data_IF_954007855543
#
_entry.id   IF_954007855543
#
_cell.length_a   1.000
_cell.length_b   1.000
_cell.length_c   1.000
_cell.angle_alpha   90.00
_cell.angle_beta   90.00
_cell.angle_gamma   90.00
#
_symmetry.space_group_name_H-M   'P 1'
#
loop_
_entity.id
_entity.type
_entity.pdbx_description
1 polymer ?
#
# COMPACT_ATOMS: atom_id res chain seq x y z
N UNK A 1 13.03 5.63 -4.94
CA UNK A 1 12.10 4.82 -4.55
C UNK A 1 12.48 4.02 -3.78
N UNK A 2 12.56 3.08 -2.73
CA UNK A 2 13.03 1.95 -2.27
C UNK A 2 12.26 1.05 -3.14
N UNK A 3 13.27 -0.24 -3.03
CA UNK A 3 12.62 -1.33 -3.36
C UNK A 3 11.26 -2.06 -2.57
N UNK A 4 12.03 -1.81 -1.41
CA UNK A 4 10.63 -2.24 -0.64
C UNK A 4 9.22 -1.75 -0.92
N UNK A 5 9.21 -0.26 -1.17
CA UNK A 5 8.32 0.29 -1.08
C UNK A 5 7.78 0.38 -2.86
N UNK A 6 8.55 -0.18 -3.72
CA UNK A 6 7.70 -0.79 -5.27
C UNK A 6 7.52 -2.01 -5.03
N UNK A 7 8.01 -3.03 -4.08
CA UNK A 7 6.84 -4.20 -3.74
C UNK A 7 5.61 -4.16 -2.97
N UNK A 8 5.71 -3.40 -1.98
CA UNK A 8 4.40 -2.77 -1.38
C UNK A 8 2.89 -2.69 -2.34
N UNK A 9 3.56 -1.53 -3.11
CA UNK A 9 2.72 -1.18 -4.44
C UNK A 9 2.27 -2.05 -5.12
N UNK A 10 3.39 -2.72 -5.58
CA UNK A 10 2.91 -4.06 -6.71
C UNK A 10 1.86 -5.10 -5.73
N UNK A 11 2.11 -5.79 -4.52
CA UNK A 11 1.28 -6.55 -3.57
C UNK A 11 -0.21 -5.66 -3.67
N UNK A 12 -0.10 -4.37 -3.41
CA UNK A 12 -1.51 -3.72 -2.99
C UNK A 12 -2.32 -3.55 -4.46
N UNK A 13 -1.73 -3.15 -5.33
CA UNK A 13 -1.96 -3.22 -7.37
C UNK A 13 -2.80 -4.31 -7.61
N UNK A 14 -1.73 -5.50 -6.91
CA UNK A 14 -2.48 -6.83 -7.21
C UNK A 14 -3.68 -7.26 -6.66
N UNK A 15 -3.69 -6.84 -5.27
CA UNK A 15 -4.76 -7.50 -4.57
C UNK A 15 -6.03 -6.57 -5.38
N UNK A 16 -5.88 -5.20 -5.44
CA UNK A 16 -6.99 -4.69 -5.75
C UNK A 16 -7.42 -4.82 -7.32
N UNK A 17 -6.54 -5.17 -8.16
CA UNK A 17 -7.12 -6.03 -9.54
C UNK A 17 -7.02 -7.28 -8.97
N UNK A 18 -7.22 -7.61 -8.81
CA UNK A 18 -8.09 -9.18 -8.11
C UNK A 18 -9.11 -9.10 -7.45
N UNK A 19 -9.63 -8.15 -6.62
CA UNK A 19 -10.93 -7.64 -6.12
C UNK A 19 -11.64 -7.08 -7.47
N UNK A 20 -11.16 -7.02 -8.25
CA UNK A 20 -11.82 -6.44 -9.02
C UNK A 20 -11.99 -7.24 -10.40
N UNK A 21 -11.30 -8.50 -10.79
CA UNK A 21 -11.27 -9.25 -11.71
C UNK A 21 -12.21 -10.90 -11.09
N UNK A 22 -12.45 -10.82 -10.01
CA UNK A 22 -12.75 -12.12 -9.38
C UNK A 22 -13.85 -11.35 -8.72
N UNK A 23 -14.68 -12.22 -8.25
CA UNK A 23 -15.68 -11.72 -7.08
C UNK A 23 -15.81 -13.38 -5.91
N UNK A 24 -14.54 -12.81 -5.03
CA UNK A 24 -14.13 -13.67 -4.42
C UNK A 24 -15.98 -14.31 -3.18
N UNK A 25 -16.32 -15.13 -2.67
CA UNK A 25 -17.23 -15.09 -2.11
C UNK A 25 -16.82 -16.07 -0.74
N UNK A 26 -17.38 -15.36 0.98
CA UNK A 26 -16.73 -15.35 2.12
C UNK A 26 -15.53 -14.86 2.50
N UNK A 27 -14.71 -16.10 3.20
CA UNK A 27 -13.29 -15.46 3.47
C UNK A 27 -12.25 -14.75 2.94
N UNK A 28 -12.15 -15.22 1.63
CA UNK A 28 -11.44 -15.02 0.72
C UNK A 28 -11.87 -13.25 0.20
N UNK A 29 -13.02 -12.44 0.08
CA UNK A 29 -13.19 -11.54 0.10
C UNK A 29 -12.44 -10.59 1.15
N UNK A 30 -12.79 -10.76 2.35
CA UNK A 30 -11.94 -10.23 3.26
C UNK A 30 -10.59 -10.49 3.64
N UNK A 31 -9.96 -11.35 3.16
CA UNK A 31 -8.48 -11.56 2.71
C UNK A 31 -8.12 -10.45 1.91
N UNK A 32 -8.72 -10.66 1.07
CA UNK A 32 -8.90 -9.73 -0.68
C UNK A 32 -8.10 -8.58 -0.16
N UNK A 33 -9.54 -7.56 0.47
CA UNK A 33 -9.66 -6.50 1.07
C UNK A 33 -8.80 -6.08 2.17
N UNK A 34 -8.91 -6.81 2.60
CA UNK A 34 -7.82 -6.77 4.34
C UNK A 34 -6.60 -6.58 3.79
N UNK A 35 -5.91 -7.35 2.80
CA UNK A 35 -4.67 -7.55 1.95
C UNK A 35 -4.41 -5.85 1.39
N UNK A 36 -5.14 -5.54 0.41
CA UNK A 36 -4.92 -4.11 -0.31
C UNK A 36 -5.33 -3.32 0.77
N UNK A 37 -5.64 -3.65 1.79
CA UNK A 37 -5.71 -2.21 2.52
C UNK A 37 -4.27 -2.44 3.34
N UNK A 38 -3.95 -3.20 3.89
CA UNK A 38 -2.94 -3.45 4.80
C UNK A 38 -1.35 -3.23 4.19
N UNK A 39 -1.09 -3.72 2.61
CA UNK A 39 -0.12 -3.46 1.94
C UNK A 39 -0.21 -1.63 1.36
N UNK A 40 -1.44 -1.01 1.35
CA UNK A 40 -1.35 0.17 0.99
C UNK A 40 -1.14 1.00 2.10
N UNK A 41 -1.33 1.01 3.07
CA UNK A 41 -1.39 1.61 4.72
C UNK A 41 0.53 1.56 5.00
N UNK A 42 0.84 0.08 4.03
CA UNK A 42 2.40 -0.17 4.76
C UNK A 42 3.23 0.60 3.64
N UNK A 43 2.55 1.06 2.18
CA UNK A 43 3.84 1.37 1.27
C UNK A 43 3.05 2.74 1.77
N UNK A 44 1.96 3.56 2.37
CA UNK A 44 1.97 5.03 2.56
C UNK A 44 3.09 5.21 3.76
N UNK A 45 3.13 4.31 4.95
CA UNK A 45 4.16 4.57 6.20
C UNK A 45 5.33 4.57 5.44
N UNK A 46 5.41 3.42 3.98
CA UNK A 46 7.41 3.55 3.74
C UNK A 46 7.38 4.38 2.82
N UNK A 47 6.74 5.30 2.25
CA UNK A 47 6.47 6.76 1.55
C UNK A 47 6.67 8.54 2.86
N UNK A 48 6.17 8.06 3.87
CA UNK A 48 6.34 8.78 4.78
C UNK A 48 7.90 8.60 5.66
N UNK A 49 8.12 7.56 5.68
CA UNK A 49 9.58 7.01 5.95
C UNK A 49 10.61 7.74 5.38
N UNK A 50 10.43 7.39 3.36
CA UNK A 50 11.39 7.37 2.54
C UNK A 50 11.72 9.27 2.34
N UNK A 51 10.27 9.85 2.85
CA UNK A 51 9.97 11.20 2.98
C UNK A 51 10.86 11.51 4.25
N UNK A 52 12.18 11.57 4.22
CA UNK A 52 12.70 12.75 5.15
C UNK A 52 11.91 13.85 4.39
N UNK A 53 10.40 14.32 5.17
CA UNK A 53 10.07 15.30 5.51
C UNK A 53 11.12 16.07 6.43
N UNK A 54 12.34 16.76 5.39
CA UNK A 54 12.99 17.94 5.28
C UNK A 54 11.56 18.92 5.68
N UNK A 55 10.99 19.33 6.96
CA UNK A 55 10.67 20.22 7.54
C UNK A 55 11.81 21.25 7.19
N UNK A 56 11.73 21.45 5.64
CA UNK A 56 12.49 22.86 5.55
C UNK A 56 12.87 23.66 6.31
N UNK A 57 14.01 24.19 7.42
CA UNK A 57 13.47 24.76 8.24
C UNK A 57 13.26 26.75 8.22
N UNK A 58 13.27 26.45 6.37
CA UNK A 58 13.46 27.90 6.29
C UNK A 58 11.76 28.69 6.36
N UNK A 59 11.00 27.86 6.97
CA UNK A 59 9.61 28.35 6.62
C UNK A 59 9.06 28.26 7.68
N UNK A 60 9.58 28.08 9.04
CA UNK A 60 9.68 28.13 10.69
C UNK A 60 8.60 26.23 10.97
#
# INVERSE_FOLDING_TARGET
MSLFTLFCLILSSTFVALSLTMDPSGTWDLAIKGGAVLFGILFLASLFVGRKIKFDPVLR
#
